data_IF_882404501469
#
_entry.id   IF_882404501469
#
_cell.length_a   1.000
_cell.length_b   1.000
_cell.length_c   1.000
_cell.angle_alpha   90.00
_cell.angle_beta   90.00
_cell.angle_gamma   90.00
#
_symmetry.space_group_name_H-M   'P 1'
#
loop_
_entity.id
_entity.type
_entity.pdbx_description
1 polymer ?
#
# COMPACT_ATOMS: atom_id res chain seq x y z
N UNK A 1 -48.39 8.75 6.50
CA UNK A 1 -48.57 8.36 5.29
C UNK A 1 -47.55 7.40 5.33
N UNK A 2 -48.19 5.74 5.41
CA UNK A 2 -47.38 4.82 5.28
C UNK A 2 -47.05 3.62 3.70
N UNK A 3 -46.18 3.73 3.42
CA UNK A 3 -45.64 2.98 1.94
C UNK A 3 -45.27 1.74 2.34
N UNK A 4 -45.77 0.36 2.43
CA UNK A 4 -45.13 -1.05 2.13
C UNK A 4 -44.40 -0.88 1.09
N UNK A 5 -43.61 -1.07 0.84
CA UNK A 5 -42.90 -1.56 -0.61
C UNK A 5 -42.05 -3.56 -0.02
N UNK A 6 -43.13 -4.28 -0.92
CA UNK A 6 -43.40 -5.66 -1.19
C UNK A 6 -42.08 -6.43 -1.59
N UNK A 7 -42.28 -7.44 -0.57
CA UNK A 7 -40.68 -8.31 -0.84
C UNK A 7 -41.28 -9.27 -2.01
N UNK A 8 -40.44 -9.63 -2.89
CA UNK A 8 -40.58 -10.19 -4.26
C UNK A 8 -39.28 -11.52 -4.03
N UNK A 9 -39.44 -12.56 -3.34
CA UNK A 9 -38.64 -13.80 -3.53
C UNK A 9 -38.49 -14.41 -4.74
N UNK A 10 -37.90 -14.52 -5.74
CA UNK A 10 -37.22 -15.11 -6.75
C UNK A 10 -36.16 -16.42 -6.12
N UNK A 11 -37.33 -17.61 -6.28
CA UNK A 11 -36.43 -18.97 -6.11
C UNK A 11 -36.07 -19.46 -7.16
N UNK A 12 -34.53 -19.57 -7.81
CA UNK A 12 -34.29 -20.28 -8.43
C UNK A 12 -33.17 -21.69 -8.79
N UNK A 13 -34.08 -22.84 -8.65
CA UNK A 13 -33.17 -24.00 -8.18
C UNK A 13 -33.50 -24.35 -10.28
N UNK A 14 -31.79 -24.72 -10.36
CA UNK A 14 -32.27 -25.96 -11.48
C UNK A 14 -30.53 -26.54 -11.24
N UNK A 15 -30.63 -27.66 -10.95
CA UNK A 15 -29.26 -28.41 -11.07
C UNK A 15 -28.08 -28.74 -12.01
N UNK A 16 -27.04 -29.36 -12.10
CA UNK A 16 -26.27 -30.18 -12.47
C UNK A 16 -25.51 -31.25 -11.90
N UNK A 17 -26.23 -32.58 -12.45
CA UNK A 17 -25.79 -34.04 -12.02
C UNK A 17 -24.57 -34.12 -12.62
N UNK A 18 -23.84 -35.18 -12.17
CA UNK A 18 -23.21 -36.44 -12.67
C UNK A 18 -22.12 -36.00 -13.61
N UNK A 19 -20.59 -35.88 -13.45
CA UNK A 19 -19.90 -37.33 -13.77
C UNK A 19 -18.31 -37.47 -13.01
N UNK A 20 -18.63 -38.27 -12.53
CA UNK A 20 -17.33 -39.39 -11.19
C UNK A 20 -16.87 -40.44 -12.66
N UNK A 21 -15.97 -40.02 -13.59
CA UNK A 21 -15.56 -41.00 -14.55
C UNK A 21 -14.18 -41.11 -13.65
N UNK A 22 -13.59 -42.23 -13.39
CA UNK A 22 -12.82 -42.80 -12.90
C UNK A 22 -11.75 -42.74 -13.66
N UNK A 23 -10.22 -41.96 -13.86
CA UNK A 23 -9.14 -42.50 -14.19
C UNK A 23 -8.59 -43.52 -13.25
N UNK A 24 -8.66 -44.48 -14.17
CA UNK A 24 -7.56 -45.41 -13.46
C UNK A 24 -5.78 -45.04 -13.83
N UNK A 25 -5.66 -44.91 -12.57
CA UNK A 25 -3.74 -44.25 -12.70
C UNK A 25 -3.67 -45.41 -13.14
N UNK A 26 -2.47 -45.16 -14.13
CA UNK A 26 -1.48 -46.14 -15.44
C UNK A 26 -0.27 -47.25 -13.48
N UNK A 27 -0.49 -48.31 -13.55
CA UNK A 27 1.02 -48.87 -12.63
C UNK A 27 1.96 -48.28 -12.83
N UNK A 28 2.97 -47.90 -11.96
CA UNK A 28 3.89 -47.14 -11.66
C UNK A 28 4.73 -48.36 -12.33
N UNK A 29 5.65 -47.45 -13.48
CA UNK A 29 6.73 -48.32 -14.13
C UNK A 29 7.74 -48.34 -13.37
N UNK A 30 8.73 -49.30 -12.55
CA UNK A 30 9.76 -49.48 -11.32
C UNK A 30 11.04 -48.51 -12.39
N UNK A 31 10.70 -47.14 -11.70
CA UNK A 31 11.76 -46.18 -12.22
C UNK A 31 13.45 -46.50 -11.93
N UNK A 32 14.41 -46.51 -12.80
CA UNK A 32 15.87 -47.06 -12.73
C UNK A 32 16.22 -46.45 -11.29
N UNK A 33 16.58 -46.69 -10.45
CA UNK A 33 17.61 -46.83 -9.42
C UNK A 33 18.68 -46.13 -9.79
N UNK A 34 18.88 -44.64 -10.05
CA UNK A 34 19.89 -44.21 -9.91
C UNK A 34 20.70 -44.04 -8.69
N UNK A 35 22.37 -45.01 -9.08
CA UNK A 35 23.21 -45.06 -7.70
C UNK A 35 23.92 -43.49 -8.14
N UNK A 36 23.34 -42.35 -6.82
CA UNK A 36 23.96 -41.20 -7.16
C UNK A 36 25.30 -41.40 -6.54
N UNK A 37 26.78 -41.37 -7.39
CA UNK A 37 27.71 -41.13 -6.30
C UNK A 37 27.88 -39.81 -5.36
N UNK A 38 27.91 -39.65 -4.36
CA UNK A 38 27.91 -38.57 -3.83
C UNK A 38 29.02 -38.26 -3.41
N UNK A 39 29.92 -37.62 -4.66
CA UNK A 39 31.51 -36.72 -4.18
C UNK A 39 31.07 -35.55 -2.70
N UNK A 40 32.25 -35.77 -1.93
CA UNK A 40 31.71 -35.37 -0.59
C UNK A 40 32.42 -33.78 -1.28
N UNK A 41 32.08 -33.11 -1.26
CA UNK A 41 32.07 -31.38 -1.41
C UNK A 41 32.18 -31.01 0.25
N UNK A 42 33.60 -29.90 -0.54
CA UNK A 42 34.08 -29.29 0.24
C UNK A 42 33.38 -28.57 1.42
N UNK A 43 33.43 -28.80 2.33
CA UNK A 43 32.81 -28.37 3.54
C UNK A 43 33.44 -26.70 3.39
N UNK A 44 32.68 -25.63 2.94
CA UNK A 44 32.85 -24.22 3.06
C UNK A 44 33.51 -23.81 4.44
N UNK A 45 34.33 -23.34 4.22
CA UNK A 45 35.15 -22.51 5.28
C UNK A 45 33.71 -21.44 6.01
N UNK A 46 33.59 -21.13 7.54
CA UNK A 46 32.58 -20.48 7.72
C UNK A 46 33.21 -18.95 7.03
N UNK A 47 32.35 -18.15 6.36
CA UNK A 47 32.42 -16.50 5.85
C UNK A 47 32.20 -16.06 7.26
N UNK A 48 33.35 -15.13 7.91
CA UNK A 48 33.04 -14.04 8.90
C UNK A 48 31.44 -13.74 8.83
N UNK A 49 30.50 -13.71 9.89
CA UNK A 49 29.30 -12.81 9.89
C UNK A 49 28.88 -11.55 9.20
N UNK A 50 28.77 -10.45 7.84
CA UNK A 50 29.05 -9.18 8.42
C UNK A 50 28.72 -8.53 9.37
N UNK A 51 29.65 -8.08 9.23
CA UNK A 51 29.27 -6.42 10.56
C UNK A 51 28.07 -6.21 10.91
N UNK A 52 27.45 -5.93 11.69
CA UNK A 52 26.11 -5.25 11.68
C UNK A 52 26.14 -3.69 10.95
N UNK A 53 25.23 -3.39 10.44
CA UNK A 53 25.16 -2.63 9.33
C UNK A 53 25.18 -1.52 10.40
N UNK A 54 25.75 -0.20 10.19
CA UNK A 54 25.28 1.07 11.39
C UNK A 54 23.80 1.06 11.04
N UNK A 55 23.41 1.45 12.41
CA UNK A 55 22.21 2.01 12.56
C UNK A 55 21.89 3.24 12.11
N UNK A 56 20.93 3.57 11.01
CA UNK A 56 20.83 4.68 10.56
C UNK A 56 20.29 5.66 11.51
N UNK A 57 21.75 6.69 11.62
CA UNK A 57 22.12 7.69 12.43
C UNK A 57 21.36 8.87 12.28
N UNK A 58 20.52 9.12 10.79
CA UNK A 58 19.40 10.32 10.76
C UNK A 58 18.20 9.88 11.11
N UNK A 59 17.58 10.55 12.20
CA UNK A 59 16.31 10.78 12.15
C UNK A 59 16.50 11.71 11.38
N UNK A 60 15.85 11.96 10.37
CA UNK A 60 15.13 13.03 9.27
C UNK A 60 14.28 13.48 10.47
N UNK A 61 14.52 14.77 10.66
CA UNK A 61 13.66 15.51 11.22
C UNK A 61 12.23 15.73 10.41
N UNK A 62 10.73 15.04 10.68
CA UNK A 62 9.72 15.15 9.80
C UNK A 62 9.47 16.66 9.56
N UNK A 63 9.79 17.73 10.00
CA UNK A 63 9.53 18.97 10.57
C UNK A 63 10.28 19.60 9.68
N UNK A 64 11.34 18.83 9.19
CA UNK A 64 12.43 19.78 8.56
C UNK A 64 11.90 19.31 6.76
N UNK A 65 10.77 20.04 6.11
CA UNK A 65 10.49 20.24 5.10
C UNK A 65 10.30 21.28 4.33
N UNK A 66 10.09 21.64 3.29
CA UNK A 66 9.66 22.64 2.36
C UNK A 66 8.41 22.36 1.41
N UNK A 67 7.34 23.41 2.15
CA UNK A 67 5.89 23.57 1.70
C UNK A 67 6.28 23.54 0.68
N UNK A 68 6.58 24.14 -0.47
CA UNK A 68 6.23 24.23 -1.70
C UNK A 68 6.76 23.25 -2.65
N UNK A 69 7.88 22.46 -1.64
CA UNK A 69 8.70 21.57 -2.64
C UNK A 69 8.52 20.49 -2.16
N UNK A 70 7.68 19.30 -2.73
CA UNK A 70 7.03 17.99 -2.68
C UNK A 70 8.28 16.77 -2.84
N UNK A 71 9.56 17.44 -3.14
CA UNK A 71 11.09 16.09 -2.89
C UNK A 71 11.32 16.30 -1.84
N UNK A 72 10.93 17.00 -1.24
CA UNK A 72 11.46 17.28 0.42
C UNK A 72 10.97 16.57 1.58
N UNK A 73 9.53 16.38 0.91
CA UNK A 73 9.01 15.75 2.08
C UNK A 73 8.96 14.42 2.21
N UNK A 74 8.85 13.70 3.21
CA UNK A 74 9.41 12.29 3.86
C UNK A 74 7.76 11.61 4.08
N UNK A 75 7.90 10.18 3.43
CA UNK A 75 6.65 9.62 3.80
C UNK A 75 7.01 8.58 4.77
N UNK A 76 6.59 8.89 6.23
CA UNK A 76 6.66 8.19 7.52
C UNK A 76 5.02 7.19 8.04
N UNK A 77 5.02 7.14 9.11
CA UNK A 77 3.83 6.28 10.10
C UNK A 77 3.30 7.80 10.51
N UNK A 78 3.69 9.03 10.63
CA UNK A 78 2.99 9.65 11.19
C UNK A 78 2.07 10.65 9.67
N UNK A 79 2.91 10.61 8.64
CA UNK A 79 2.27 11.02 7.33
C UNK A 79 2.85 11.13 6.63
N UNK A 80 2.86 12.07 5.50
CA UNK A 80 3.49 12.75 4.25
C UNK A 80 3.58 14.19 4.06
N UNK A 81 4.93 14.71 4.38
CA UNK A 81 5.36 15.51 4.64
C UNK A 81 4.66 16.46 5.77
N UNK A 82 3.89 17.75 5.47
CA UNK A 82 3.05 18.07 6.32
C UNK A 82 1.59 17.64 6.29
N UNK A 83 1.21 16.90 5.38
CA UNK A 83 0.07 15.58 5.77
C UNK A 83 0.05 15.00 7.14
N UNK A 84 -0.03 15.61 8.04
CA UNK A 84 -0.10 14.56 8.86
C UNK A 84 -1.23 13.34 9.08
N UNK A 85 -1.37 12.58 10.11
CA UNK A 85 -2.63 11.37 10.72
C UNK A 85 -2.29 11.61 11.91
N UNK A 86 -3.95 12.52 11.96
CA UNK A 86 -3.99 12.43 13.80
C UNK A 86 -4.27 13.93 13.98
N UNK A 87 -4.16 15.39 13.10
CA UNK A 87 -4.07 16.44 12.67
C UNK A 87 -5.27 17.06 12.38
N UNK A 88 -5.75 17.98 12.46
CA UNK A 88 -6.73 18.60 11.79
C UNK A 88 -6.80 18.90 10.45
N UNK A 89 -7.97 19.38 9.32
CA UNK A 89 -7.44 19.69 8.40
C UNK A 89 -7.13 21.29 8.24
N UNK A 90 -7.63 21.53 9.59
CA UNK A 90 -7.28 23.52 9.30
C UNK A 90 -5.92 23.01 9.76
N UNK A 91 -5.07 22.76 10.42
CA UNK A 91 -3.59 22.99 11.06
C UNK A 91 -2.57 22.31 9.63
N UNK A 92 -2.97 21.49 8.72
CA UNK A 92 -2.52 21.30 7.84
C UNK A 92 -2.65 21.99 6.74
N UNK A 93 -3.71 22.78 6.60
CA UNK A 93 -4.05 23.62 5.47
C UNK A 93 -2.93 25.18 5.71
N UNK A 94 -3.01 25.11 7.21
CA UNK A 94 -2.11 26.22 6.78
C UNK A 94 -0.49 26.01 6.49
N UNK A 95 -0.01 24.97 6.93
CA UNK A 95 1.26 24.69 6.29
C UNK A 95 0.94 24.04 5.27
N UNK A 96 0.45 23.84 4.10
CA UNK A 96 0.19 23.55 2.94
C UNK A 96 -0.17 24.58 2.07
N UNK A 97 1.23 25.97 1.37
CA UNK A 97 0.83 26.76 0.64
C UNK A 97 -0.39 26.99 -0.89
N UNK A 98 -1.42 26.14 -0.67
CA UNK A 98 -1.75 25.62 -1.67
C UNK A 98 -3.15 25.46 -1.67
N UNK A 99 -4.49 26.37 -1.75
CA UNK A 99 -5.68 25.95 -1.60
C UNK A 99 -6.20 24.21 -2.18
N UNK A 100 -6.89 23.54 -1.23
CA UNK A 100 -7.17 21.94 -1.40
C UNK A 100 -8.66 22.22 -2.37
N UNK A 101 -8.75 21.65 -3.52
CA UNK A 101 -9.75 21.07 -3.83
C UNK A 101 -10.61 20.10 -3.07
N UNK A 102 -11.91 21.11 -2.44
CA UNK A 102 -12.80 19.85 -1.44
C UNK A 102 -13.49 19.33 -2.83
N UNK A 103 -13.00 17.91 -2.44
CA UNK A 103 -14.08 16.96 -2.81
C UNK A 103 -15.66 16.69 -2.20
N UNK A 104 -15.28 16.33 -1.21
CA UNK A 104 -16.40 16.67 -0.23
C UNK A 104 -16.40 16.68 1.47
N UNK A 105 -17.15 17.45 2.01
CA UNK A 105 -16.96 17.66 3.43
C UNK A 105 -15.76 16.45 4.15
N UNK A 106 -14.75 16.65 4.92
CA UNK A 106 -13.74 16.25 5.28
C UNK A 106 -13.20 15.40 4.40
N UNK A 107 -12.88 15.84 3.30
CA UNK A 107 -11.88 14.90 2.03
C UNK A 107 -11.49 16.39 0.86
N UNK A 108 -10.05 16.70 1.13
CA UNK A 108 -9.16 17.23 0.45
C UNK A 108 -8.58 17.29 0.12
N UNK A 109 -8.31 17.69 -1.58
CA UNK A 109 -7.41 16.95 -1.93
C UNK A 109 -6.13 18.12 -2.97
N UNK A 110 -4.95 17.88 -3.08
CA UNK A 110 -4.00 18.95 -4.08
C UNK A 110 -3.75 17.88 -5.20
N UNK A 111 -3.18 19.07 -5.78
CA UNK A 111 -2.16 18.52 -6.94
C UNK A 111 -0.67 19.24 -6.71
N UNK A 112 0.19 18.58 -6.95
CA UNK A 112 2.11 19.35 -6.94
C UNK A 112 3.10 18.67 -7.78
N UNK A 113 3.25 18.74 -8.88
CA UNK A 113 3.88 18.32 -9.82
C UNK A 113 3.45 16.84 -10.12
N UNK A 114 2.27 17.05 -10.64
CA UNK A 114 1.60 15.84 -11.00
C UNK A 114 1.53 14.19 -10.74
N UNK A 115 1.30 14.68 -8.98
CA UNK A 115 0.83 13.77 -7.82
C UNK A 115 -0.23 14.39 -7.29
N UNK A 116 -1.46 13.51 -6.79
CA UNK A 116 -2.49 13.96 -6.53
C UNK A 116 -2.00 13.56 -4.96
N UNK A 117 -2.32 14.47 -3.96
CA UNK A 117 -2.52 14.17 -2.43
C UNK A 117 -3.95 14.21 -2.11
N UNK A 118 -3.89 12.69 -1.00
CA UNK A 118 -5.70 13.38 -0.36
C UNK A 118 -5.75 13.03 1.22
N UNK A 119 -6.55 13.93 1.55
CA UNK A 119 -6.55 14.11 2.99
C UNK A 119 -7.91 13.54 3.43
N UNK A 120 -8.22 12.93 4.42
CA UNK A 120 -9.40 12.41 4.65
C UNK A 120 -10.05 12.53 6.19
N UNK A 121 -10.75 13.22 7.30
CA UNK A 121 -10.75 13.04 8.16
C UNK A 121 -11.95 12.42 9.03
N UNK A 122 -11.92 11.78 9.82
CA UNK A 122 -13.31 11.00 10.65
C UNK A 122 -13.61 9.24 9.72
N UNK A 123 -14.16 8.98 10.20
CA UNK A 123 -14.61 7.67 9.46
C UNK A 123 -15.76 7.77 9.28
N UNK A 124 -16.66 8.92 9.44
CA UNK A 124 -17.74 9.43 9.04
C UNK A 124 -17.76 10.86 7.39
N UNK A 125 -16.18 11.08 7.35
CA UNK A 125 -16.15 11.92 6.53
C UNK A 125 -16.88 13.10 6.02
N UNK A 126 -17.44 13.52 7.30
CA UNK A 126 -18.10 14.50 7.28
C UNK A 126 -17.82 15.81 8.39
N UNK A 127 -17.06 15.30 9.41
CA UNK A 127 -16.81 16.15 10.71
C UNK A 127 -15.54 16.91 10.22
N UNK A 128 -15.07 17.93 9.43
CA UNK A 128 -13.78 18.38 9.18
C UNK A 128 -13.17 18.94 10.57
N UNK A 129 -13.60 19.11 11.36
CA UNK A 129 -13.07 19.18 12.70
C UNK A 129 -12.85 17.96 13.36
N UNK A 130 -12.87 16.34 13.04
CA UNK A 130 -11.83 15.57 13.20
C UNK A 130 -10.59 15.61 12.85
N UNK A 131 -9.89 14.49 13.73
CA UNK A 131 -8.49 14.27 13.17
C UNK A 131 -8.75 13.09 11.85
N UNK A 132 -7.79 13.63 11.37
CA UNK A 132 -7.09 13.01 9.10
C UNK A 132 -7.24 11.71 10.13
N UNK A 133 -7.25 10.85 9.75
CA UNK A 133 -7.58 9.41 9.75
C UNK A 133 -6.81 8.64 8.67
N UNK A 134 -6.45 9.46 7.40
CA UNK A 134 -5.99 9.29 6.21
C UNK A 134 -5.01 9.77 5.22
N UNK A 135 -4.05 9.90 4.98
CA UNK A 135 -3.32 10.24 3.84
C UNK A 135 -2.68 10.15 2.84
N UNK A 136 -3.19 10.04 1.80
CA UNK A 136 -2.55 9.52 0.41
C UNK A 136 -1.83 10.47 -0.63
N UNK A 137 -1.07 9.98 -1.52
CA UNK A 137 -0.45 10.20 -2.23
C UNK A 137 -0.87 8.96 -3.79
N UNK A 138 -0.61 9.64 -4.67
CA UNK A 138 -1.20 8.98 -6.03
C UNK A 138 -0.59 9.75 -7.16
N UNK A 139 -0.01 9.02 -8.02
CA UNK A 139 0.24 9.26 -9.36
C UNK A 139 -0.78 9.77 -10.28
N UNK A 140 -1.23 10.50 -10.36
CA UNK A 140 -2.05 11.37 -11.64
C UNK A 140 -2.15 10.97 -13.17
N UNK A 141 -0.79 11.31 -13.23
CA UNK A 141 -0.01 10.87 -14.78
C UNK A 141 0.86 10.15 -14.70
N UNK A 142 1.96 10.16 -15.72
CA UNK A 142 3.28 9.40 -15.84
C UNK A 142 4.00 10.35 -14.69
N UNK A 143 4.36 9.93 -13.41
CA UNK A 143 4.95 10.80 -12.87
C UNK A 143 6.57 10.29 -13.08
N UNK A 144 7.61 10.98 -12.79
CA UNK A 144 8.75 10.19 -13.14
C UNK A 144 9.57 9.32 -12.20
N UNK A 145 9.58 8.19 -12.48
CA UNK A 145 10.70 7.89 -11.14
C UNK A 145 11.48 8.74 -10.42
N UNK A 146 11.45 8.98 -9.07
CA UNK A 146 12.70 9.87 -8.47
C UNK A 146 11.57 10.72 -8.02
N UNK A 147 10.35 11.04 -8.45
CA UNK A 147 9.47 12.50 -8.14
C UNK A 147 8.99 12.22 -7.12
N UNK A 148 8.95 13.46 -6.02
CA UNK A 148 7.86 13.50 -4.92
C UNK A 148 8.28 12.47 -3.36
N UNK A 149 7.38 12.98 -2.67
CA UNK A 149 8.13 11.90 -1.19
C UNK A 149 8.13 10.80 -1.38
N UNK A 150 9.41 10.73 -0.47
CA UNK A 150 10.11 8.83 -0.33
C UNK A 150 10.08 8.77 1.31
N UNK A 151 10.05 8.19 1.56
CA UNK A 151 10.28 6.80 2.98
C UNK A 151 12.47 7.49 3.18
N UNK A 152 12.94 7.40 3.99
CA UNK A 152 14.19 7.35 4.27
C UNK A 152 15.33 6.49 3.75
N UNK A 153 14.61 5.69 3.20
CA UNK A 153 15.10 4.11 2.68
C UNK A 153 14.76 4.49 0.85
N UNK A 154 14.14 5.72 1.07
CA UNK A 154 14.02 5.82 -1.05
C UNK A 154 13.15 5.54 -1.79
N UNK A 155 12.22 4.73 -0.69
CA UNK A 155 10.98 4.41 -1.59
C UNK A 155 9.99 5.22 -1.73
N UNK A 156 9.02 5.72 -2.91
CA UNK A 156 7.70 6.56 -2.95
C UNK A 156 7.30 5.69 -4.34
N UNK A 157 6.90 7.01 -5.06
CA UNK A 157 6.15 6.76 -6.67
C UNK A 157 7.19 6.57 -7.48
N UNK A 158 6.77 5.48 -8.29
CA UNK A 158 7.46 4.96 -9.41
C UNK A 158 8.77 3.61 -8.89
N UNK A 159 9.05 3.99 -7.64
CA UNK A 159 9.33 2.54 -6.91
C UNK A 159 9.33 0.96 -7.90
N UNK A 160 9.46 0.20 -7.89
CA UNK A 160 9.35 -1.19 -8.04
C UNK A 160 9.00 -2.42 -6.74
N UNK A 161 8.02 -3.03 -6.80
CA UNK A 161 7.96 -3.79 -5.93
C UNK A 161 9.25 -4.45 -5.01
N UNK A 162 10.09 -4.82 -6.50
CA UNK A 162 11.17 -5.85 -5.77
C UNK A 162 12.05 -4.55 -5.18
N UNK A 163 11.97 -3.35 -5.41
CA UNK A 163 12.90 -2.33 -4.68
C UNK A 163 12.34 -1.84 -3.46
N UNK A 164 11.08 -2.18 -3.23
CA UNK A 164 10.32 -1.81 -1.73
C UNK A 164 10.87 -3.05 -1.02
N UNK A 165 10.48 -4.45 -1.91
CA UNK A 165 10.70 -5.53 -0.86
C UNK A 165 12.44 -5.77 -0.14
N UNK A 166 12.86 -5.45 -1.07
CA UNK A 166 15.05 -5.03 -0.70
C UNK A 166 15.28 -4.11 0.13
N UNK A 167 14.44 -3.28 0.20
CA UNK A 167 14.56 -1.92 1.13
C UNK A 167 13.70 -2.37 2.77
N UNK A 168 12.78 -3.22 2.39
CA UNK A 168 11.80 -3.34 3.47
C UNK A 168 11.02 -4.53 3.26
N UNK A 169 12.14 -5.84 3.97
CA UNK A 169 11.63 -7.12 4.03
C UNK A 169 10.67 -7.76 4.68
N UNK A 170 10.48 -6.35 6.19
CA UNK A 170 9.09 -6.39 7.30
C UNK A 170 7.60 -6.11 6.42
N UNK A 171 7.37 -5.79 4.90
CA UNK A 171 6.47 -5.39 4.28
C UNK A 171 5.62 -6.81 4.09
N UNK A 172 4.34 -6.32 4.41
CA UNK A 172 3.81 -8.11 4.29
C UNK A 172 2.45 -7.59 3.23
N UNK A 173 2.60 -8.90 2.04
CA UNK A 173 1.98 -8.68 1.58
C UNK A 173 0.51 -8.75 1.52
N UNK A 174 -0.52 -7.79 0.95
CA UNK A 174 -2.02 -8.07 1.25
C UNK A 174 -2.32 -8.33 0.23
N UNK A 175 -3.17 -9.58 -0.37
CA UNK A 175 -4.08 -10.13 -1.35
C UNK A 175 -4.97 -8.70 -1.93
N UNK A 176 -4.55 -8.70 -3.10
CA UNK A 176 -6.02 -7.82 -4.21
C UNK A 176 -7.22 -8.48 -4.09
N UNK A 177 -8.11 -7.52 -4.11
CA UNK A 177 -9.59 -8.34 -4.31
C UNK A 177 -9.58 -8.57 -5.87
N UNK A 178 -10.09 -9.54 -6.61
CA UNK A 178 -10.75 -10.19 -7.72
C UNK A 178 -9.43 -9.52 -8.75
N UNK A 179 -7.85 -10.08 -8.72
CA UNK A 179 -7.48 -10.09 -9.42
C UNK A 179 -6.61 -8.34 -9.29
N UNK A 180 -6.85 -7.37 -8.40
CA UNK A 180 -6.03 -6.30 -7.88
C UNK A 180 -4.96 -6.58 -7.77
N UNK A 181 -3.98 -6.08 -8.14
CA UNK A 181 -2.47 -6.73 -7.88
C UNK A 181 -2.31 -6.08 -6.03
N UNK A 182 -1.17 -7.12 -4.98
CA UNK A 182 -1.13 -6.91 -3.81
C UNK A 182 -0.71 -5.54 -3.43
N UNK A 183 -1.27 -4.99 -2.50
CA UNK A 183 -0.75 -3.84 -1.48
C UNK A 183 0.27 -4.22 -0.73
N UNK A 184 1.25 -3.82 -0.19
CA UNK A 184 2.08 -4.01 0.44
C UNK A 184 2.14 -3.06 2.23
N UNK A 185 2.18 -3.65 3.12
CA UNK A 185 1.68 -3.25 4.42
C UNK A 185 3.07 -2.50 5.23
N UNK A 186 2.98 -1.80 5.53
CA UNK A 186 3.97 -1.51 7.19
C UNK A 186 3.54 -1.26 8.34
N UNK A 187 3.90 -1.68 9.50
CA UNK A 187 3.12 -1.25 10.70
C UNK A 187 3.65 -0.93 11.63
N UNK A 188 3.59 0.54 12.34
CA UNK A 188 4.20 0.68 13.68
C UNK A 188 2.89 1.28 14.34
N UNK A 189 2.95 0.94 15.70
CA UNK A 189 2.11 2.20 16.59
C UNK A 189 0.70 2.54 16.55
N UNK A 190 0.26 1.17 15.77
CA UNK A 190 -1.76 1.18 15.03
C UNK A 190 -1.67 2.04 14.02
N UNK A 191 -0.48 2.14 13.25
CA UNK A 191 -0.36 3.40 12.20
C UNK A 191 -0.32 2.40 10.83
N UNK A 192 -0.53 2.59 9.74
CA UNK A 192 -0.13 1.49 8.34
C UNK A 192 0.48 2.98 7.24
N UNK A 193 1.71 2.07 6.71
CA UNK A 193 1.67 3.06 5.43
C UNK A 193 1.74 1.62 4.18
N UNK A 194 0.83 1.84 3.50
CA UNK A 194 0.41 0.80 2.39
C UNK A 194 0.63 1.31 0.88
N UNK A 195 1.85 0.48 0.38
CA UNK A 195 1.89 0.46 -0.81
C UNK A 195 1.19 -0.09 -1.94
N UNK A 196 1.05 0.60 -3.40
CA UNK A 196 0.07 -0.13 -3.70
C UNK A 196 0.74 0.19 -5.47
N UNK A 197 1.23 -1.26 -5.97
CA UNK A 197 0.76 -1.14 -7.76
C UNK A 197 -1.00 -1.14 -8.13
N UNK A 198 -0.64 -0.97 -9.11
CA UNK A 198 -1.74 -0.57 -10.01
C UNK A 198 -2.09 -1.70 -11.29
N UNK A 199 -0.89 -2.23 -11.14
CA UNK A 199 -0.96 -3.40 -12.28
C UNK A 199 0.39 -3.12 -13.22
N UNK A 200 1.01 -2.04 -12.87
CA UNK A 200 2.25 -1.08 -13.11
C UNK A 200 3.72 -2.08 -13.05
N UNK A 201 3.63 -2.73 -12.10
CA UNK A 201 4.98 -3.07 -11.71
C UNK A 201 5.69 -2.28 -11.15
N UNK A 202 4.84 -0.78 -10.94
CA UNK A 202 6.08 -0.08 -10.26
C UNK A 202 4.86 1.06 -8.67
N UNK A 203 5.20 1.40 -7.83
CA UNK A 203 4.17 1.84 -7.01
C UNK A 203 3.21 2.95 -7.46
N UNK A 204 2.12 3.41 -7.65
CA UNK A 204 1.33 4.42 -8.09
C UNK A 204 0.71 4.65 -7.05
N UNK A 205 0.68 4.05 -6.04
CA UNK A 205 -0.55 5.10 -4.67
C UNK A 205 0.53 4.32 -3.25
N UNK A 206 0.73 5.65 -2.35
CA UNK A 206 1.09 5.46 -1.16
C UNK A 206 0.00 5.79 0.04
N UNK A 207 -0.11 5.32 0.79
CA UNK A 207 -1.36 5.28 1.35
C UNK A 207 -0.67 5.55 2.85
N UNK A 208 -1.12 6.86 4.07
CA UNK A 208 -0.78 6.58 5.79
C UNK A 208 -1.95 6.32 6.30
N UNK A 209 -2.21 5.70 7.21
CA UNK A 209 -3.52 5.54 8.01
C UNK A 209 -3.56 5.23 9.38
N UNK A 210 -4.49 5.31 10.06
CA UNK A 210 -4.59 5.04 11.00
C UNK A 210 -5.50 3.76 11.50
N UNK A 211 -5.68 3.17 10.14
CA UNK A 211 -6.44 1.47 10.24
C UNK A 211 -5.95 0.85 9.11
N UNK A 212 -6.06 -0.59 9.44
CA UNK A 212 -5.96 -1.54 8.76
C UNK A 212 -6.67 -1.56 7.42
N UNK A 213 -7.46 -1.19 7.16
CA UNK A 213 -8.25 -0.90 6.27
C UNK A 213 -7.63 -0.75 4.69
N UNK A 214 -7.73 -1.24 3.29
CA UNK A 214 -7.47 -0.65 2.33
C UNK A 214 -8.66 0.18 2.05
N UNK A 215 -8.67 1.64 2.18
CA UNK A 215 -9.72 2.53 1.86
C UNK A 215 -9.67 2.39 0.19
N UNK A 216 -10.95 2.11 -0.18
CA UNK A 216 -11.51 2.20 -1.75
C UNK A 216 -11.07 3.76 -2.17
N UNK A 217 -11.95 3.95 -3.00
CA UNK A 217 -12.30 5.56 -3.88
C UNK A 217 -12.79 6.44 -3.05
N UNK A 218 -11.84 7.50 -2.75
CA UNK A 218 -12.12 8.58 -1.86
C UNK A 218 -13.22 8.97 -2.57
N UNK A 219 -12.73 9.47 -3.87
CA UNK A 219 -13.48 10.98 -4.80
C UNK A 219 -14.33 10.41 -6.09
N UNK A 220 -14.42 9.17 -6.38
CA UNK A 220 -15.46 9.02 -7.59
C UNK A 220 -14.54 8.60 -8.70
N UNK A 221 -12.56 8.10 -8.08
CA UNK A 221 -11.68 7.50 -9.17
C UNK A 221 -10.76 6.17 -8.64
#
# INVERSE_FOLDING_TARGET
>A
MTSLHRTALAAIALGVLLAASGCSAPAPTPEPTVTVTVTPTATATPTDAPAPAPEPTDEVDPDAYVASDTSTWVVSFAGIGPLVVGDTFQVVQADVPAAPVICRPGVDTWTFGGVGYTMVSGIDEQNPAAAVTLVRMVAIDTVQPGTGPRTVEGIGLGSTIAELQAARPDAVATPGTQGQPAAYQLFSDGRVVTFQDSGTGTIQMITVSSSTGVVGDICGA
#
